data_IF_412826090005
#
_entry.id   IF_412826090005
#
_cell.length_a   1.000
_cell.length_b   1.000
_cell.length_c   1.000
_cell.angle_alpha   90.00
_cell.angle_beta   90.00
_cell.angle_gamma   90.00
#
_symmetry.space_group_name_H-M   'P 1'
#
loop_
_entity.id
_entity.type
_entity.pdbx_description
1 polymer ?
#
# COMPACT_ATOMS: atom_id res chain seq x y z
N UNK A 1 1.76 6.71 -40.49
CA UNK A 1 1.46 8.13 -39.72
C UNK A 1 2.74 8.41 -38.56
N UNK A 2 3.95 8.99 -39.16
CA UNK A 2 5.26 9.40 -38.19
C UNK A 2 4.52 10.36 -36.62
N UNK A 3 4.38 9.46 -35.75
CA UNK A 3 4.36 9.89 -34.55
C UNK A 3 5.29 10.34 -33.75
N UNK A 4 5.63 11.70 -33.91
CA UNK A 4 6.45 12.83 -33.35
C UNK A 4 6.45 12.15 -32.08
N UNK A 5 7.64 11.77 -31.17
CA UNK A 5 8.24 11.88 -29.60
C UNK A 5 7.72 12.72 -28.86
N UNK A 6 6.70 12.67 -28.47
CA UNK A 6 7.13 13.91 -27.49
C UNK A 6 7.56 13.61 -25.56
N UNK A 7 8.09 13.52 -25.23
CA UNK A 7 8.67 12.86 -24.29
C UNK A 7 9.15 12.19 -24.20
N UNK A 8 9.55 11.48 -24.54
CA UNK A 8 9.61 9.75 -25.09
C UNK A 8 8.27 8.77 -25.72
N UNK A 9 7.28 9.56 -25.53
CA UNK A 9 5.44 8.90 -25.50
C UNK A 9 5.34 9.61 -27.14
N UNK A 10 5.01 8.07 -28.12
CA UNK A 10 4.39 8.28 -29.50
C UNK A 10 3.27 9.05 -28.96
N UNK A 11 2.98 10.00 -29.67
CA UNK A 11 1.70 10.79 -29.47
C UNK A 11 0.41 10.06 -30.46
N UNK A 12 -0.95 9.71 -30.12
CA UNK A 12 -1.74 9.14 -30.99
C UNK A 12 -2.62 10.53 -30.50
N UNK A 13 -3.60 10.52 -31.75
CA UNK A 13 -4.88 10.80 -31.65
C UNK A 13 -5.94 10.06 -30.85
N UNK A 14 -6.60 9.92 -29.47
CA UNK A 14 -7.68 9.34 -28.85
C UNK A 14 -8.87 10.14 -29.31
N UNK A 15 -10.18 9.09 -29.55
CA UNK A 15 -11.21 9.61 -29.34
C UNK A 15 -12.55 8.62 -28.81
N UNK A 16 -13.43 9.05 -28.22
CA UNK A 16 -14.35 7.56 -27.59
C UNK A 16 -15.35 7.65 -28.57
N UNK A 17 -15.71 6.52 -28.70
CA UNK A 17 -16.85 6.09 -29.36
C UNK A 17 -17.73 5.76 -28.67
N UNK A 18 -19.04 6.68 -28.57
CA UNK A 18 -19.84 6.00 -27.11
C UNK A 18 -21.04 5.35 -28.19
N UNK A 19 -20.63 3.85 -28.74
CA UNK A 19 -21.28 3.26 -29.26
C UNK A 19 -21.03 1.70 -28.70
N UNK A 20 -21.65 0.31 -28.79
CA UNK A 20 -20.83 -0.70 -28.55
C UNK A 20 -20.23 -1.26 -29.19
N UNK A 21 -19.37 -1.53 -28.16
CA UNK A 21 -17.95 -2.74 -29.49
C UNK A 21 -18.72 -3.36 -30.19
N UNK A 22 -18.53 -3.91 -31.14
CA UNK A 22 -18.54 -4.41 -32.56
C UNK A 22 -17.38 -5.50 -32.82
N UNK A 23 -17.98 -6.79 -33.11
CA UNK A 23 -17.08 -7.93 -33.16
C UNK A 23 -15.80 -7.60 -34.58
N UNK A 24 -16.57 -6.80 -35.62
CA UNK A 24 -15.32 -6.39 -36.37
C UNK A 24 -14.11 -5.29 -35.38
N UNK A 25 -14.78 -4.75 -34.19
CA UNK A 25 -13.54 -3.60 -33.97
C UNK A 25 -12.55 -4.78 -32.80
N UNK A 26 -12.92 -5.85 -32.61
CA UNK A 26 -12.37 -6.94 -31.97
C UNK A 26 -10.89 -7.62 -33.02
N UNK A 27 -11.71 -7.94 -33.99
CA UNK A 27 -11.24 -8.50 -34.80
C UNK A 27 -10.24 -6.95 -35.58
N UNK A 28 -10.30 -6.37 -36.06
CA UNK A 28 -9.25 -5.35 -36.27
C UNK A 28 -8.19 -4.79 -35.48
N UNK A 29 -8.75 -4.75 -33.96
CA UNK A 29 -7.58 -4.81 -33.27
C UNK A 29 -6.69 -5.88 -32.81
N UNK A 30 -7.46 -7.06 -33.39
CA UNK A 30 -6.07 -8.46 -33.19
C UNK A 30 -5.18 -8.31 -34.86
N UNK A 31 -6.10 -7.83 -35.33
CA UNK A 31 -5.55 -7.85 -37.17
C UNK A 31 -4.34 -6.66 -36.65
N UNK A 32 -4.17 -6.27 -35.89
CA UNK A 32 -3.23 -4.70 -35.84
C UNK A 32 -3.60 -3.64 -36.34
N UNK A 33 -4.61 -3.14 -36.96
CA UNK A 33 -5.58 -2.39 -37.63
C UNK A 33 -5.17 -1.16 -36.88
N UNK A 34 -4.88 0.15 -37.02
CA UNK A 34 -5.46 1.56 -36.43
C UNK A 34 -6.61 1.73 -36.75
N UNK A 35 -7.09 2.74 -35.35
CA UNK A 35 -6.95 2.59 -33.85
C UNK A 35 -6.95 1.55 -33.50
N UNK A 36 -6.05 1.24 -32.35
CA UNK A 36 -5.87 0.56 -31.59
C UNK A 36 -7.71 0.36 -30.48
N UNK A 37 -7.72 -0.61 -30.24
CA UNK A 37 -8.97 -0.19 -28.90
C UNK A 37 -8.46 -0.38 -27.59
N UNK A 38 -9.48 1.08 -27.06
CA UNK A 38 -9.21 1.22 -25.41
C UNK A 38 -10.82 0.91 -24.85
N UNK A 39 -10.69 0.50 -23.69
CA UNK A 39 -11.77 0.14 -23.11
C UNK A 39 -12.16 0.74 -21.42
N UNK A 40 -13.39 1.29 -21.51
CA UNK A 40 -13.25 2.25 -19.73
C UNK A 40 -14.05 0.67 -19.24
N UNK A 41 -13.30 0.73 -17.81
CA UNK A 41 -13.42 -0.59 -17.07
C UNK A 41 -14.69 -0.23 -15.93
N UNK A 42 -15.08 1.42 -16.20
CA UNK A 42 -16.22 1.39 -15.08
C UNK A 42 -17.57 1.59 -15.72
N UNK A 43 -18.38 0.74 -15.33
CA UNK A 43 -19.96 0.52 -16.02
C UNK A 43 -20.56 1.56 -15.14
N UNK A 44 -22.08 1.79 -16.43
CA UNK A 44 -22.96 2.74 -15.60
C UNK A 44 -23.63 2.89 -14.44
N UNK A 45 -23.28 1.39 -13.90
CA UNK A 45 -23.81 1.23 -12.26
C UNK A 45 -22.73 1.34 -11.78
N UNK A 46 -21.77 1.97 -11.99
CA UNK A 46 -20.52 2.31 -11.31
C UNK A 46 -20.05 0.86 -10.65
N UNK A 47 -19.65 -0.09 -11.43
CA UNK A 47 -19.47 -1.66 -11.16
C UNK A 47 -18.38 -1.54 -12.08
N UNK A 48 -17.39 -2.70 -12.17
CA UNK A 48 -16.83 -3.39 -13.13
C UNK A 48 -16.26 -4.79 -13.39
N UNK A 49 -16.05 -5.44 -14.38
CA UNK A 49 -15.30 -6.82 -13.99
C UNK A 49 -13.75 -6.82 -14.67
N UNK A 50 -13.27 -6.05 -14.41
CA UNK A 50 -11.53 -5.91 -14.55
C UNK A 50 -11.04 -4.76 -13.95
N UNK A 51 -9.83 -4.32 -13.20
CA UNK A 51 -9.19 -3.10 -13.31
C UNK A 51 -7.81 -3.37 -13.41
N UNK A 52 -7.08 -2.53 -13.48
CA UNK A 52 -5.58 -1.86 -13.74
C UNK A 52 -4.90 -0.82 -12.90
N UNK A 53 -3.80 -1.87 -12.70
CA UNK A 53 -2.60 -0.92 -12.01
C UNK A 53 -1.86 -0.57 -13.57
N UNK A 54 -1.45 0.86 -13.76
CA UNK A 54 -0.33 1.15 -15.10
C UNK A 54 0.70 1.82 -14.58
N UNK A 55 1.60 0.93 -14.67
CA UNK A 55 2.62 1.25 -14.21
C UNK A 55 3.77 1.54 -15.33
N UNK A 56 4.23 3.11 -15.30
CA UNK A 56 4.45 3.83 -16.36
C UNK A 56 6.22 4.24 -15.92
N UNK A 57 6.90 3.31 -15.52
CA UNK A 57 8.34 3.41 -15.31
C UNK A 57 9.21 3.09 -16.32
N UNK A 58 10.16 3.60 -16.34
CA UNK A 58 11.40 2.98 -17.68
C UNK A 58 12.82 3.39 -17.19
N UNK A 59 13.71 2.12 -17.38
CA UNK A 59 13.28 0.81 -17.91
C UNK A 59 12.75 0.27 -16.97
N UNK A 60 11.24 -0.99 -17.03
CA UNK A 60 11.07 -1.67 -16.06
C UNK A 60 11.25 -3.90 -16.40
N UNK A 61 11.61 -3.93 -15.13
CA UNK A 61 12.01 -5.23 -15.24
C UNK A 61 10.55 -6.26 -14.92
N UNK A 62 9.90 -6.38 -16.33
CA UNK A 62 8.35 -7.43 -16.10
C UNK A 62 8.99 -8.73 -14.96
N UNK A 63 9.84 -9.53 -15.53
CA UNK A 63 9.80 -10.68 -14.64
C UNK A 63 10.01 -10.24 -12.93
N UNK A 64 10.16 -9.09 -12.89
CA UNK A 64 10.71 -8.87 -11.32
C UNK A 64 9.25 -8.67 -10.64
N UNK A 65 8.52 -7.85 -11.44
CA UNK A 65 6.95 -7.60 -10.87
C UNK A 65 5.71 -9.20 -11.05
N UNK A 66 6.63 -9.88 -12.34
CA UNK A 66 5.49 -11.36 -11.89
C UNK A 66 6.09 -12.22 -10.87
N UNK A 67 7.00 -12.05 -10.73
CA UNK A 67 7.74 -12.52 -9.47
C UNK A 67 6.81 -12.25 -8.24
N UNK A 68 6.72 -11.19 -8.24
CA UNK A 68 6.26 -10.44 -6.80
C UNK A 68 4.94 -10.34 -6.35
N UNK A 69 4.40 -10.41 -7.72
CA UNK A 69 2.75 -10.84 -8.24
C UNK A 69 2.95 -12.31 -7.05
N UNK A 70 3.33 -12.83 -8.00
CA UNK A 70 3.43 -14.87 -7.40
C UNK A 70 4.15 -14.98 -6.17
N UNK A 71 4.72 -14.13 -5.57
CA UNK A 71 5.54 -14.24 -4.11
C UNK A 71 4.40 -13.62 -2.77
N UNK A 72 3.51 -12.92 -3.57
CA UNK A 72 2.45 -12.57 -2.84
C UNK A 72 1.03 -13.14 -2.97
N UNK A 73 1.02 -14.28 -3.99
CA UNK A 73 -0.49 -14.63 -4.54
C UNK A 73 -1.39 -14.14 -5.04
N UNK A 74 -0.87 -12.83 -5.72
CA UNK A 74 -1.74 -12.04 -6.02
C UNK A 74 -2.62 -12.59 -7.41
N UNK A 75 -3.72 -12.08 -7.32
CA UNK A 75 -4.04 -12.49 -8.08
C UNK A 75 -4.34 -11.76 -9.77
N UNK A 76 -3.67 -11.54 -10.05
CA UNK A 76 -2.78 -10.70 -10.99
C UNK A 76 -2.93 -11.13 -12.40
N UNK A 77 -2.73 -10.43 -13.55
CA UNK A 77 -1.66 -10.58 -14.72
C UNK A 77 -1.50 -9.67 -15.64
N UNK A 78 -0.49 -9.81 -15.51
CA UNK A 78 0.91 -8.70 -16.13
C UNK A 78 1.17 -8.63 -17.67
N UNK A 79 0.58 -7.54 -18.15
CA UNK A 79 0.99 -7.11 -19.95
C UNK A 79 2.01 -5.98 -19.85
N UNK A 80 2.70 -6.00 -20.95
CA UNK A 80 3.37 -4.99 -21.62
C UNK A 80 2.66 -3.91 -21.86
N UNK A 81 3.12 -2.58 -21.51
CA UNK A 81 2.25 -1.53 -21.91
C UNK A 81 2.89 -1.15 -23.44
N UNK A 82 2.15 -0.39 -23.94
CA UNK A 82 2.73 0.21 -25.67
C UNK A 82 3.91 0.82 -25.35
N UNK A 83 4.58 1.39 -24.21
CA UNK A 83 5.40 2.36 -24.25
C UNK A 83 6.58 1.55 -23.70
N UNK A 84 6.37 0.21 -22.96
CA UNK A 84 7.36 -0.38 -22.55
C UNK A 84 7.34 -0.50 -20.92
N UNK A 85 6.15 0.12 -19.76
CA UNK A 85 5.72 -0.23 -19.21
C UNK A 85 5.02 -1.45 -18.86
N UNK A 86 4.00 -1.38 -17.83
CA UNK A 86 2.95 -2.81 -17.41
C UNK A 86 1.61 -2.49 -17.04
N UNK A 87 0.97 -2.93 -17.98
CA UNK A 87 -0.17 -3.20 -17.17
C UNK A 87 -0.56 -4.04 -16.65
N UNK A 88 -1.11 -4.49 -15.05
CA UNK A 88 -1.37 -5.41 -14.25
C UNK A 88 -2.66 -5.52 -13.71
N UNK A 89 -3.33 -6.28 -14.30
CA UNK A 89 -5.16 -6.44 -14.58
C UNK A 89 -5.36 -7.25 -13.44
N UNK A 90 -6.75 -6.95 -12.77
CA UNK A 90 -7.41 -8.20 -12.36
C UNK A 90 -8.64 -8.18 -13.14
N UNK A 91 -8.89 -9.65 -13.06
CA UNK A 91 -10.25 -9.92 -13.70
C UNK A 91 -11.24 -10.30 -12.69
N UNK A 92 -12.41 -10.04 -12.81
CA UNK A 92 -13.64 -10.66 -11.97
C UNK A 92 -14.91 -11.00 -12.45
N UNK A 93 -15.23 -12.47 -12.35
CA UNK A 93 -16.40 -12.96 -12.55
C UNK A 93 -17.58 -12.30 -12.52
N UNK A 94 -17.72 -12.32 -11.60
CA UNK A 94 -19.33 -11.22 -11.53
C UNK A 94 -18.68 -9.26 -11.75
N UNK A 95 -19.56 -8.51 -12.02
CA UNK A 95 -19.42 -6.97 -11.96
C UNK A 95 -19.53 -6.56 -10.23
N UNK A 96 -18.32 -6.02 -10.08
CA UNK A 96 -18.27 -5.34 -8.44
C UNK A 96 -17.75 -4.11 -8.20
N UNK A 97 -18.14 -3.67 -7.47
CA UNK A 97 -18.48 -2.18 -7.37
C UNK A 97 -16.67 -1.32 -7.08
N UNK A 98 -16.53 -0.56 -8.06
CA UNK A 98 -15.56 0.18 -9.23
C UNK A 98 -14.67 0.39 -7.72
N UNK A 99 -15.44 0.84 -6.46
CA UNK A 99 -14.23 1.52 -5.33
C UNK A 99 -13.61 0.16 -4.88
N UNK A 100 -14.18 -1.09 -4.73
CA UNK A 100 -13.39 -2.32 -4.04
C UNK A 100 -13.05 -2.68 -4.70
N UNK A 101 -12.78 -2.60 -5.86
CA UNK A 101 -11.54 -2.94 -6.99
C UNK A 101 -10.35 -2.46 -7.29
N UNK A 102 -10.69 -0.67 -6.89
CA UNK A 102 -9.63 0.74 -6.85
C UNK A 102 -8.51 0.66 -5.91
N UNK A 103 -9.86 0.32 -4.46
CA UNK A 103 -9.33 0.20 -3.26
C UNK A 103 -7.92 -1.24 -3.08
N UNK A 104 -8.48 -1.94 -3.73
CA UNK A 104 -7.78 -3.38 -3.62
C UNK A 104 -6.66 -3.31 -4.55
N UNK A 105 -6.79 -2.71 -5.86
CA UNK A 105 -5.70 -2.11 -6.42
C UNK A 105 -4.51 -1.44 -6.05
N UNK A 106 -4.88 -0.23 -5.23
CA UNK A 106 -4.13 1.01 -4.87
C UNK A 106 -3.35 0.12 -3.32
N UNK A 107 -4.01 -0.69 -2.80
CA UNK A 107 -3.43 -1.76 -1.63
C UNK A 107 -2.36 -2.37 -2.37
N UNK A 108 -2.31 -3.34 -3.61
CA UNK A 108 -1.70 -4.14 -3.75
C UNK A 108 -0.65 -3.33 -4.77
N UNK A 109 -0.72 -2.77 -5.72
CA UNK A 109 0.35 -1.51 -5.97
C UNK A 109 1.53 -0.87 -5.30
N UNK A 110 0.47 -0.79 -3.77
CA UNK A 110 1.70 -0.59 -2.85
C UNK A 110 2.69 -1.22 -2.40
N UNK A 111 2.05 -2.87 -2.33
CA UNK A 111 2.50 -3.69 -2.03
C UNK A 111 3.58 -4.48 -2.75
N UNK A 112 3.65 -4.03 -4.52
CA UNK A 112 4.18 -4.42 -5.27
C UNK A 112 5.43 -3.14 -5.37
N UNK A 113 4.96 -1.77 -4.67
CA UNK A 113 6.26 -1.00 -4.87
C UNK A 113 5.95 0.19 -5.76
N UNK A 114 4.66 0.20 -6.41
CA UNK A 114 4.57 0.83 -7.15
C UNK A 114 3.46 1.88 -7.11
N UNK A 115 2.90 2.43 -5.74
CA UNK A 115 2.27 2.84 -5.23
C UNK A 115 1.94 4.44 -5.51
N UNK A 116 2.02 4.86 -6.28
CA UNK A 116 2.44 5.98 -7.12
C UNK A 116 1.87 6.35 -8.35
N UNK A 117 1.01 4.59 -8.89
CA UNK A 117 0.86 4.51 -10.35
C UNK A 117 -0.93 4.39 -10.30
N UNK A 118 -1.04 4.92 -11.83
CA UNK A 118 -2.26 4.99 -12.02
C UNK A 118 -3.20 3.84 -11.41
N UNK A 119 -4.22 4.39 -11.28
CA UNK A 119 -5.63 2.85 -11.02
C UNK A 119 -6.75 2.95 -11.66
N UNK A 120 -7.13 1.74 -12.38
CA UNK A 120 -8.13 1.82 -13.10
C UNK A 120 -9.20 0.75 -12.64
N UNK A 121 -10.36 1.28 -12.53
CA UNK A 121 -10.76 2.55 -12.90
C UNK A 121 -10.71 4.02 -12.06
N UNK A 122 -10.45 4.47 -12.70
CA UNK A 122 -9.53 6.09 -12.03
C UNK A 122 -11.47 6.84 -11.53
N UNK A 123 -12.40 6.37 -12.05
CA UNK A 123 -13.53 6.49 -11.19
C UNK A 123 -14.04 5.46 -10.30
N UNK A 124 -14.23 6.38 -9.16
CA UNK A 124 -15.13 5.20 -8.35
C UNK A 124 -17.07 5.18 -8.61
N UNK A 125 -17.33 5.88 -8.86
CA UNK A 125 -18.19 6.13 -9.48
C UNK A 125 -18.40 7.24 -10.70
N UNK A 126 -19.61 7.21 -11.34
CA UNK A 126 -20.37 7.75 -12.97
C UNK A 126 -21.46 8.31 -12.65
N UNK A 127 -21.76 9.27 -12.94
CA UNK A 127 -23.63 9.75 -12.93
C UNK A 127 -23.44 9.77 -14.75
N UNK A 128 -23.56 8.47 -15.42
CA UNK A 128 -24.48 8.07 -16.49
C UNK A 128 -25.32 9.00 -16.84
N UNK A 129 -26.62 9.07 -16.28
CA UNK A 129 -27.59 9.74 -17.18
C UNK A 129 -27.23 11.27 -17.19
N UNK A 130 -26.01 11.83 -16.40
CA UNK A 130 -25.37 13.45 -16.55
C UNK A 130 -24.38 13.20 -17.70
N UNK A 131 -24.40 11.79 -18.65
CA UNK A 131 -23.03 11.92 -19.29
C UNK A 131 -21.66 11.77 -19.11
N UNK A 132 -21.63 11.22 -18.18
CA UNK A 132 -20.08 10.79 -17.35
C UNK A 132 -20.02 9.68 -17.64
N UNK A 133 -18.47 9.95 -18.25
CA UNK A 133 -18.03 8.51 -18.92
C UNK A 133 -16.87 8.50 -18.20
N UNK A 134 -16.70 7.11 -17.72
CA UNK A 134 -14.42 6.15 -17.41
C UNK A 134 -13.92 6.96 -18.11
N UNK A 135 -12.30 6.78 -17.86
CA UNK A 135 -11.47 7.06 -18.36
C UNK A 135 -10.98 5.13 -18.86
N UNK A 136 -10.52 5.40 -20.24
CA UNK A 136 -10.06 4.06 -21.28
C UNK A 136 -8.65 4.13 -20.73
N UNK A 137 -8.18 2.56 -20.67
CA UNK A 137 -7.33 2.11 -21.22
C UNK A 137 -7.12 1.67 -22.04
N UNK A 138 -5.86 1.48 -22.90
CA UNK A 138 -5.36 0.95 -24.11
C UNK A 138 -5.40 -0.89 -23.65
N UNK A 139 -5.99 -1.82 -24.73
CA UNK A 139 -6.29 -3.33 -24.59
C UNK A 139 -4.51 -3.27 -24.94
N UNK A 140 -4.40 -4.95 -24.23
CA UNK A 140 -2.94 -5.34 -24.85
C UNK A 140 -3.29 -6.63 -25.91
N UNK A 141 -2.71 -6.94 -26.96
CA UNK A 141 -2.69 -7.78 -27.87
C UNK A 141 -2.84 -7.38 -29.02
N UNK A 142 -3.07 -5.71 -29.76
CA UNK A 142 -3.21 -4.80 -30.77
C UNK A 142 -2.06 -5.16 -31.74
N UNK A 143 -2.44 -6.55 -32.35
CA UNK A 143 -1.60 -6.90 -33.82
C UNK A 143 -1.77 -8.49 -33.52
N UNK A 144 -2.63 -8.82 -32.19
CA UNK A 144 -2.31 -10.64 -32.19
C UNK A 144 -1.51 -10.88 -30.87
N UNK A 145 -0.72 -12.26 -31.68
CA UNK A 145 0.24 -13.00 -30.94
C UNK A 145 1.55 -12.03 -31.22
N UNK A 146 2.19 -11.29 -32.67
CA UNK A 146 3.26 -10.38 -32.77
C UNK A 146 3.19 -9.21 -32.42
N UNK A 147 1.74 -8.98 -31.09
CA UNK A 147 2.01 -7.69 -30.06
C UNK A 147 3.22 -7.23 -29.56
N UNK A 148 3.72 -6.44 -29.34
CA UNK A 148 5.19 -6.17 -28.22
C UNK A 148 4.14 -5.79 -26.89
N UNK A 149 2.27 -5.65 -27.26
CA UNK A 149 1.85 -5.30 -25.67
C UNK A 149 1.35 -7.30 -25.14
N UNK A 150 1.91 -8.09 -24.81
CA UNK A 150 1.36 -9.25 -24.57
C UNK A 150 1.68 -9.33 -23.21
N UNK A 151 1.15 -10.57 -23.09
CA UNK A 151 0.93 -10.89 -21.62
C UNK A 151 2.24 -11.97 -21.01
N UNK A 152 2.41 -11.56 -19.85
CA UNK A 152 3.93 -12.76 -19.20
C UNK A 152 3.10 -14.20 -18.93
N UNK A 153 3.67 -14.76 -19.63
CA UNK A 153 3.53 -16.59 -18.87
C UNK A 153 3.89 -16.57 -17.25
N UNK A 154 3.36 -17.75 -16.25
CA UNK A 154 4.34 -17.74 -15.26
C UNK A 154 5.87 -17.79 -14.96
N UNK A 155 6.53 -18.03 -16.34
CA UNK A 155 8.02 -18.81 -16.46
C UNK A 155 8.57 -17.18 -16.50
N UNK A 156 7.56 -16.50 -17.06
CA UNK A 156 8.27 -15.12 -17.31
C UNK A 156 8.72 -15.10 -18.84
N UNK A 157 8.08 -16.42 -20.06
CA UNK A 157 7.96 -15.96 -21.36
C UNK A 157 6.96 -15.02 -21.57
N UNK A 158 6.87 -14.63 -23.05
CA UNK A 158 5.34 -14.07 -23.33
C UNK A 158 4.81 -14.94 -23.61
N UNK A 159 3.73 -14.56 -23.63
CA UNK A 159 1.94 -15.16 -23.37
C UNK A 159 1.66 -15.20 -24.80
N UNK A 160 0.94 -16.24 -25.75
CA UNK A 160 0.41 -15.75 -26.74
C UNK A 160 -1.07 -15.20 -26.49
N UNK A 161 -2.00 -15.23 -27.07
CA UNK A 161 -3.58 -14.93 -27.28
C UNK A 161 -4.41 -15.75 -26.26
N UNK A 162 -3.69 -17.10 -26.34
CA UNK A 162 -4.28 -18.59 -25.95
C UNK A 162 -3.98 -18.37 -24.58
N UNK A 163 -2.54 -18.21 -24.41
CA UNK A 163 -1.92 -18.29 -23.33
C UNK A 163 -2.67 -17.03 -22.13
N UNK A 164 -2.51 -16.18 -22.67
CA UNK A 164 -3.69 -14.90 -22.32
C UNK A 164 -4.78 -15.43 -21.38
N UNK A 165 -5.75 -15.75 -22.57
CA UNK A 165 -7.10 -16.46 -22.11
C UNK A 165 -7.04 -18.10 -20.15
N UNK A 166 -6.06 -18.61 -20.96
CA UNK A 166 -5.39 -18.86 -19.65
C UNK A 166 -5.01 -18.57 -18.68
N UNK A 167 -4.10 -17.37 -18.93
CA UNK A 167 -4.09 -16.64 -17.65
C UNK A 167 -5.18 -16.26 -16.65
N UNK A 168 -6.65 -15.53 -17.64
CA UNK A 168 -7.46 -15.23 -17.37
C UNK A 168 -8.43 -16.25 -16.58
N UNK A 169 -8.69 -17.58 -16.74
CA UNK A 169 -9.53 -18.56 -16.37
C UNK A 169 -8.49 -18.77 -14.86
N UNK A 170 -7.11 -19.00 -14.65
CA UNK A 170 -6.40 -19.34 -13.59
C UNK A 170 -6.70 -18.46 -12.52
N UNK A 171 -6.63 -16.61 -12.70
CA UNK A 171 -6.49 -15.88 -11.98
C UNK A 171 -7.93 -14.91 -11.58
N UNK A 172 -9.13 -15.14 -12.69
CA UNK A 172 -10.16 -14.36 -12.26
C UNK A 172 -10.46 -14.78 -11.00
N UNK A 173 -11.15 -13.47 -10.08
CA UNK A 173 -11.41 -13.99 -8.80
C UNK A 173 -12.94 -13.58 -8.48
N UNK A 174 -13.34 -13.28 -7.41
CA UNK A 174 -14.88 -13.17 -7.37
C UNK A 174 -14.76 -11.76 -6.19
N UNK A 175 -16.02 -11.67 -6.06
CA UNK A 175 -15.74 -10.47 -5.36
C UNK A 175 -15.97 -10.53 -3.44
N UNK A 176 -16.42 -11.92 -3.08
CA UNK A 176 -15.92 -12.64 -1.90
C UNK A 176 -14.23 -12.63 -1.86
N UNK A 177 -13.89 -13.45 -2.57
CA UNK A 177 -12.33 -13.74 -2.30
C UNK A 177 -11.80 -12.25 -2.39
N UNK A 178 -12.25 -11.53 -3.36
CA UNK A 178 -11.08 -10.14 -3.07
C UNK A 178 -11.47 -9.15 -2.06
N UNK A 179 -12.75 -9.38 -1.17
CA UNK A 179 -12.72 -8.97 0.17
C UNK A 179 -12.07 -9.58 1.51
N UNK A 180 -12.03 -10.42 1.08
CA UNK A 180 -11.28 -11.92 1.87
C UNK A 180 -9.45 -12.17 1.97
N UNK A 181 -9.44 -10.91 0.26
CA UNK A 181 -7.85 -11.67 0.57
C UNK A 181 -7.04 -10.41 1.13
N UNK A 182 -5.91 -11.39 1.89
CA UNK A 182 -4.52 -11.16 2.77
C UNK A 182 -3.74 -11.14 2.00
N UNK A 183 -3.01 -10.22 1.49
CA UNK A 183 -1.52 -10.66 1.33
C UNK A 183 -0.67 -10.80 2.05
N UNK A 184 -0.38 -12.51 1.70
CA UNK A 184 0.69 -12.97 2.56
C UNK A 184 1.92 -12.60 2.00
N UNK A 185 2.94 -12.11 3.55
CA UNK A 185 4.46 -11.83 3.17
C UNK A 185 5.63 -12.80 3.74
N UNK A 186 6.44 -13.34 3.09
CA UNK A 186 7.37 -13.88 3.21
C UNK A 186 8.47 -13.61 5.06
N UNK A 187 8.65 -12.66 4.37
CA UNK A 187 9.40 -11.73 5.48
C UNK A 187 9.20 -10.80 5.99
N UNK A 188 8.04 -11.00 7.21
CA UNK A 188 7.42 -9.95 7.84
C UNK A 188 8.60 -9.15 8.68
N UNK A 189 8.82 -7.55 8.13
CA UNK A 189 9.80 -6.70 9.07
C UNK A 189 8.79 -5.92 9.71
N UNK A 190 8.62 -6.47 11.11
CA UNK A 190 7.84 -5.92 12.19
C UNK A 190 8.67 -4.25 12.74
N UNK A 191 8.30 -3.39 12.54
CA UNK A 191 8.58 -2.73 13.93
C UNK A 191 7.48 -2.64 14.48
N UNK A 192 7.44 -3.03 15.32
CA UNK A 192 6.70 -3.36 16.61
C UNK A 192 6.01 -2.03 17.84
N UNK A 193 7.23 -1.45 17.81
CA UNK A 193 6.72 -0.31 18.13
C UNK A 193 6.27 1.17 17.69
N UNK A 194 6.74 1.04 15.96
CA UNK A 194 6.39 2.04 14.87
C UNK A 194 5.34 1.98 13.70
N UNK A 195 5.22 2.66 12.91
CA UNK A 195 4.18 2.62 11.60
C UNK A 195 3.98 1.08 10.92
N UNK A 196 3.17 0.48 10.78
CA UNK A 196 3.20 -0.41 10.08
C UNK A 196 3.43 -0.43 8.90
N UNK A 197 3.02 0.86 8.06
CA UNK A 197 3.31 0.92 6.86
C UNK A 197 4.75 1.07 6.56
N UNK A 198 5.67 1.74 7.58
CA UNK A 198 7.12 1.82 7.42
C UNK A 198 7.73 0.11 6.84
N UNK A 199 7.01 -0.75 8.16
CA UNK A 199 7.32 -2.26 8.21
C UNK A 199 7.07 -2.47 6.53
N UNK A 200 5.71 -2.81 6.64
CA UNK A 200 4.99 -3.03 4.87
C UNK A 200 6.69 -2.65 3.63
N UNK A 201 6.87 -1.55 3.79
CA UNK A 201 7.47 -1.07 2.80
C UNK A 201 9.20 -1.43 2.58
N UNK A 202 9.65 -1.61 4.14
CA UNK A 202 10.88 -2.39 4.39
C UNK A 202 10.65 -4.01 3.70
N UNK A 203 9.71 -4.32 3.79
CA UNK A 203 9.39 -5.62 3.52
C UNK A 203 9.19 -6.09 2.06
N UNK A 204 8.78 -4.96 1.57
CA UNK A 204 9.12 -4.93 -0.13
C UNK A 204 10.29 -4.46 -0.56
N UNK A 205 11.21 -4.25 -0.30
CA UNK A 205 12.16 -3.15 -0.57
C UNK A 205 11.44 -1.83 -1.50
N UNK A 206 12.27 -0.52 -0.95
CA UNK A 206 11.94 0.42 -1.57
C UNK A 206 12.16 1.01 -3.02
N UNK A 207 11.16 0.97 -4.15
CA UNK A 207 11.40 1.17 -5.31
C UNK A 207 11.84 2.95 -5.34
N UNK A 208 12.48 3.32 -6.73
CA UNK A 208 12.89 4.98 -7.05
C UNK A 208 11.96 6.02 -6.66
N UNK A 209 10.57 5.39 -7.24
CA UNK A 209 9.66 6.82 -6.81
C UNK A 209 9.05 6.85 -5.60
N UNK A 210 9.36 6.07 -4.37
CA UNK A 210 8.65 6.28 -3.31
C UNK A 210 10.17 6.43 -2.20
N UNK A 211 11.32 6.45 -2.64
CA UNK A 211 12.52 6.54 -1.68
C UNK A 211 12.82 7.57 -0.77
N UNK A 212 11.96 9.33 -1.13
CA UNK A 212 12.30 10.16 -0.83
C UNK A 212 11.56 10.22 0.65
N UNK A 213 9.66 10.30 0.18
CA UNK A 213 9.30 10.38 1.31
C UNK A 213 9.18 8.82 2.16
N UNK A 214 9.70 7.74 1.67
CA UNK A 214 9.85 6.67 2.97
C UNK A 214 11.05 6.84 3.86
N UNK A 215 12.12 7.63 3.62
CA UNK A 215 12.94 8.00 4.43
C UNK A 215 12.54 9.45 5.10
N UNK A 216 11.95 10.01 4.61
CA UNK A 216 11.49 11.27 5.40
C UNK A 216 10.25 10.67 6.64
N UNK A 217 9.34 9.72 6.39
CA UNK A 217 8.64 8.93 7.53
C UNK A 217 9.57 8.09 8.43
N UNK A 218 10.81 7.41 7.96
CA UNK A 218 11.33 6.74 8.33
C UNK A 218 12.19 8.10 9.63
N UNK A 219 12.89 8.74 9.09
CA UNK A 219 13.45 9.90 10.06
C UNK A 219 12.36 10.23 10.90
N UNK A 220 11.16 10.42 10.71
CA UNK A 220 10.61 10.83 12.14
C UNK A 220 10.41 9.88 12.95
N UNK A 221 10.12 8.34 12.42
CA UNK A 221 10.29 7.09 13.77
C UNK A 221 11.59 7.09 14.28
N UNK A 222 12.71 7.19 13.39
CA UNK A 222 13.99 7.00 14.09
C UNK A 222 14.43 7.99 14.69
N UNK A 223 14.06 9.41 14.96
CA UNK A 223 14.29 10.51 15.43
C UNK A 223 13.31 10.23 16.96
N UNK A 224 12.02 10.02 16.64
CA UNK A 224 11.47 9.38 17.86
C UNK A 224 11.98 8.18 18.98
N UNK A 225 12.38 7.13 18.20
CA UNK A 225 12.99 5.95 18.97
C UNK A 225 14.17 6.29 19.62
N UNK A 226 15.58 6.75 18.79
CA UNK A 226 16.67 7.07 19.00
C UNK A 226 17.07 8.62 19.17
N UNK A 227 16.58 8.80 19.92
CA UNK A 227 16.93 10.69 20.02
C UNK A 227 18.47 11.16 19.44
N UNK A 228 19.56 10.49 20.45
CA UNK A 228 21.01 10.64 20.36
C UNK A 228 21.63 9.75 18.55
N UNK A 229 20.84 8.84 18.46
CA UNK A 229 21.67 8.02 16.75
C UNK A 229 20.55 8.10 15.88
N UNK A 230 19.75 8.85 15.56
CA UNK A 230 18.92 8.68 14.67
C UNK A 230 19.29 9.26 13.18
N UNK A 231 20.41 9.81 13.49
CA UNK A 231 20.63 10.18 11.79
C UNK A 231 21.50 8.78 11.30
N UNK A 232 22.55 7.87 12.11
CA UNK A 232 23.07 6.80 11.32
C UNK A 232 21.91 5.92 11.05
N UNK A 233 20.92 5.73 11.72
CA UNK A 233 20.25 5.08 11.30
C UNK A 233 19.13 5.13 10.05
N UNK A 234 19.24 6.69 9.83
CA UNK A 234 18.89 6.69 8.74
C UNK A 234 19.69 6.42 7.07
N UNK A 235 21.04 6.51 7.50
CA UNK A 235 22.04 6.21 6.69
C UNK A 235 21.98 4.09 6.37
N UNK A 236 21.81 3.15 7.35
CA UNK A 236 21.78 2.68 7.55
C UNK A 236 20.32 1.78 6.68
N UNK A 237 19.57 2.45 7.48
CA UNK A 237 17.98 2.35 6.26
C UNK A 237 17.85 2.07 4.89
N UNK A 238 18.30 3.38 4.26
CA UNK A 238 18.88 3.91 3.52
C UNK A 238 19.22 2.64 2.44
N UNK A 239 20.77 2.14 3.20
CA UNK A 239 21.40 0.86 2.48
C UNK A 239 20.64 -0.20 2.62
N UNK A 240 20.04 -0.45 3.41
CA UNK A 240 19.28 -1.90 3.59
C UNK A 240 18.33 -2.13 2.97
N UNK A 241 17.37 -0.92 2.85
CA UNK A 241 15.63 -1.31 2.70
C UNK A 241 15.67 -0.52 1.14
N UNK A 242 16.56 0.34 0.33
CA UNK A 242 15.76 1.00 -0.74
C UNK A 242 16.48 0.07 -2.21
N UNK A 243 15.88 -0.26 -3.11
CA UNK A 243 16.41 -1.34 -4.36
C UNK A 243 17.39 -0.42 -4.51
N UNK A 244 17.52 0.89 -4.67
CA UNK A 244 18.63 1.88 -5.20
C UNK A 244 19.07 3.10 -4.27
N UNK A 245 19.73 2.75 -2.93
CA UNK A 245 20.35 3.63 -2.09
C UNK A 245 20.09 5.19 -3.10
N UNK A 246 19.56 5.99 -2.03
CA UNK A 246 19.67 7.69 -2.15
C UNK A 246 21.10 8.04 -2.52
N UNK A 247 20.84 9.21 -3.04
CA UNK A 247 22.75 9.70 -3.02
C UNK A 247 22.84 10.42 -1.64
N UNK A 248 23.95 9.74 -1.09
CA UNK A 248 24.37 10.46 0.21
C UNK A 248 24.12 11.82 0.84
N UNK A 249 24.28 13.18 -0.74
CA UNK A 249 23.49 14.32 -0.55
C UNK A 249 22.08 14.42 -0.09
N UNK A 250 21.44 13.24 -0.99
CA UNK A 250 19.58 13.20 -0.53
C UNK A 250 19.30 13.08 0.74
N UNK A 251 20.51 12.10 1.08
CA UNK A 251 19.98 11.79 2.86
C UNK A 251 20.18 12.88 3.49
N UNK A 252 21.90 13.15 3.55
CA UNK A 252 21.97 14.77 4.37
C UNK A 252 21.40 15.48 4.00
N UNK A 253 20.58 16.28 3.16
CA UNK A 253 19.37 17.26 2.87
C UNK A 253 18.48 17.06 3.96
N UNK A 254 17.91 15.23 3.82
CA UNK A 254 16.61 14.57 4.80
C UNK A 254 17.42 15.04 6.38
N UNK A 255 18.13 14.48 6.70
CA UNK A 255 18.78 15.03 8.13
C UNK A 255 18.31 15.91 8.35
N UNK A 256 19.70 17.09 7.64
CA UNK A 256 19.81 18.48 7.96
C UNK A 256 17.92 19.01 8.34
N UNK A 257 17.21 18.80 7.81
CA UNK A 257 15.91 19.26 7.64
C UNK A 257 15.22 18.83 8.92
N UNK A 258 15.09 17.49 9.49
CA UNK A 258 14.78 16.93 10.67
C UNK A 258 15.84 17.67 12.03
N UNK A 259 17.14 18.02 11.35
CA UNK A 259 17.80 18.60 12.73
C UNK A 259 17.43 19.88 13.04
N UNK A 260 16.53 20.59 12.01
CA UNK A 260 16.03 21.86 12.41
C UNK A 260 14.53 21.90 13.53
N UNK A 261 13.98 20.70 12.99
CA UNK A 261 12.66 20.94 13.72
C UNK A 261 12.11 19.33 13.83
N UNK A 262 10.73 19.36 14.58
CA UNK A 262 10.58 17.60 15.27
C UNK A 262 9.28 17.70 13.71
N UNK A 263 9.12 16.97 12.68
CA UNK A 263 8.52 16.80 12.05
C UNK A 263 7.27 15.87 12.41
N UNK A 264 6.04 15.52 11.63
CA UNK A 264 5.09 14.80 12.30
C UNK A 264 5.02 13.55 10.49
N UNK A 265 4.51 12.64 11.15
CA UNK A 265 4.14 11.56 9.40
C UNK A 265 3.38 12.41 8.76
N UNK A 266 3.51 12.18 7.37
CA UNK A 266 2.95 12.80 6.29
C UNK A 266 1.99 11.30 5.51
N UNK A 267 0.77 10.30 6.62
CA UNK A 267 0.22 9.82 6.57
C UNK A 267 -0.81 9.57 5.12
N UNK A 268 -0.77 10.70 4.21
CA UNK A 268 -1.48 11.14 3.71
C UNK A 268 -0.66 10.82 1.46
N UNK A 269 0.25 10.84 2.18
CA UNK A 269 1.73 10.87 0.96
C UNK A 269 1.74 9.67 0.63
N UNK A 270 1.99 9.34 -0.82
CA UNK A 270 2.35 8.18 -1.30
C UNK A 270 3.99 8.10 -1.24
N UNK A 271 4.41 6.47 -0.52
CA UNK A 271 3.55 5.53 -0.68
C UNK A 271 3.00 5.10 0.07
N UNK A 272 2.82 5.78 2.12
CA UNK A 272 2.35 5.72 2.68
C UNK A 272 0.81 5.02 2.48
N UNK A 273 0.42 6.25 1.95
CA UNK A 273 -0.93 5.94 1.88
C UNK A 273 -1.73 4.83 1.43
N UNK A 274 -1.09 3.93 0.41
CA UNK A 274 -1.40 2.93 -0.20
C UNK A 274 -1.47 1.67 1.04
N UNK A 275 -0.72 1.77 1.89
CA UNK A 275 -0.12 0.75 2.77
C UNK A 275 -0.44 0.91 4.00
N UNK A 276 -1.28 1.84 4.48
CA UNK A 276 -1.81 2.64 6.29
C UNK A 276 -2.92 2.25 6.81
N UNK A 277 -2.66 1.41 7.90
CA UNK A 277 -3.42 0.96 8.85
C UNK A 277 -3.13 1.55 10.11
N UNK A 278 -4.05 3.06 9.81
CA UNK A 278 -4.29 4.13 11.05
C UNK A 278 -4.30 3.40 11.95
N UNK A 279 -5.86 2.86 12.49
CA UNK A 279 -6.09 1.87 13.75
C UNK A 279 -4.83 1.47 14.26
N UNK A 280 -4.25 0.48 13.84
CA UNK A 280 -3.09 -0.64 14.14
C UNK A 280 -1.94 1.09 14.73
N UNK A 281 -1.46 2.02 14.22
CA UNK A 281 -0.65 2.93 14.07
C UNK A 281 -0.54 3.54 15.22
N UNK A 282 -1.43 4.06 15.60
CA UNK A 282 -2.74 4.52 16.49
C UNK A 282 -2.19 4.18 18.06
N UNK A 283 -1.90 2.77 18.06
CA UNK A 283 -1.65 1.92 18.72
C UNK A 283 -0.13 1.52 19.26
N UNK A 284 0.63 2.33 18.29
CA UNK A 284 2.07 1.95 18.44
C UNK A 284 2.72 2.93 19.15
N UNK A 285 3.83 2.82 19.85
CA UNK A 285 4.49 3.65 20.67
C UNK A 285 4.74 5.04 20.10
N UNK A 286 5.62 4.88 18.56
CA UNK A 286 5.91 5.56 17.65
C UNK A 286 4.94 5.95 16.40
N UNK A 287 4.02 5.53 16.84
CA UNK A 287 3.13 5.66 15.72
C UNK A 287 2.36 7.17 15.69
N UNK A 288 1.66 7.33 14.61
CA UNK A 288 0.78 8.97 14.32
C UNK A 288 0.02 8.57 15.50
N UNK A 289 -0.35 9.81 16.36
CA UNK A 289 -0.99 10.91 16.99
C UNK A 289 -0.60 9.80 18.64
N UNK A 290 0.62 8.77 18.90
CA UNK A 290 0.97 8.94 19.96
C UNK A 290 1.71 9.64 20.52
N UNK A 291 1.09 10.37 21.51
CA UNK A 291 1.92 11.54 22.53
C UNK A 291 2.75 11.13 24.23
N UNK A 292 2.77 9.52 24.32
CA UNK A 292 2.59 9.01 25.22
C UNK A 292 4.17 9.23 25.31
N UNK A 293 5.01 9.98 26.08
CA UNK A 293 6.16 10.05 26.21
C UNK A 293 7.04 9.08 26.53
N UNK A 294 6.57 8.01 27.64
CA UNK A 294 7.10 7.08 28.23
C UNK A 294 6.76 5.69 28.09
N UNK A 295 8.21 5.10 27.73
CA UNK A 295 7.83 3.46 27.64
C UNK A 295 7.01 2.25 28.24
N UNK A 296 6.04 1.97 27.52
CA UNK A 296 5.57 1.00 28.49
C UNK A 296 5.49 -0.70 27.65
N UNK A 297 5.74 -1.63 28.61
CA UNK A 297 5.85 -2.71 28.07
C UNK A 297 5.00 -3.86 29.33
N UNK A 298 5.25 -5.45 29.27
CA UNK A 298 4.81 -6.50 29.56
C UNK A 298 3.46 -5.91 31.00
N UNK A 299 2.15 -6.09 30.05
CA UNK A 299 0.91 -6.21 30.52
C UNK A 299 0.60 -7.16 30.77
N UNK A 300 0.67 -7.56 32.35
CA UNK A 300 0.24 -9.21 32.84
C UNK A 300 -0.59 -9.17 33.84
N UNK A 301 -2.00 -9.19 33.40
CA UNK A 301 -3.58 -9.94 33.79
C UNK A 301 -3.37 -11.09 35.15
N UNK A 302 -3.33 -10.45 36.27
CA UNK A 302 -3.91 -11.86 37.24
C UNK A 302 -5.21 -11.90 37.40
N UNK A 303 -5.72 -13.31 37.31
CA UNK A 303 -7.05 -13.49 37.52
C UNK A 303 -7.50 -14.13 39.03
N UNK A 304 -8.43 -12.91 39.54
CA UNK A 304 -8.98 -13.30 40.60
C UNK A 304 -10.75 -12.68 40.74
N UNK A 305 -11.22 -12.58 41.96
CA UNK A 305 -12.19 -12.57 42.22
C UNK A 305 -11.93 -10.95 41.72
N UNK A 306 -11.46 -10.07 41.86
CA UNK A 306 -10.81 -8.96 41.05
C UNK A 306 -9.82 -8.79 40.49
N UNK A 307 -9.53 -8.85 39.22
CA UNK A 307 -8.61 -8.56 38.31
C UNK A 307 -7.81 -7.64 38.38
N UNK A 308 -6.28 -8.29 38.82
CA UNK A 308 -5.52 -7.31 39.24
C UNK A 308 -4.14 -7.08 37.75
N UNK A 309 -3.94 -5.81 37.42
CA UNK A 309 -3.32 -5.77 36.27
C UNK A 309 -1.79 -4.95 36.90
N UNK A 310 -0.64 -5.38 35.98
CA UNK A 310 0.50 -5.36 36.18
C UNK A 310 1.01 -4.67 34.80
N UNK A 311 1.94 -3.71 34.71
CA UNK A 311 2.88 -2.70 33.67
C UNK A 311 3.57 -1.95 33.63
N UNK A 312 4.58 -2.22 33.29
CA UNK A 312 6.40 -1.45 33.06
C UNK A 312 5.89 -0.07 32.44
N UNK A 313 6.12 0.94 33.32
CA UNK A 313 6.79 2.23 32.66
C UNK A 313 8.09 2.84 32.76
N UNK A 314 9.08 2.90 31.56
CA UNK A 314 10.20 3.42 32.23
C UNK A 314 10.80 2.69 32.98
N UNK A 315 10.66 1.21 33.00
CA UNK A 315 11.14 -0.12 33.62
C UNK A 315 10.94 -0.42 35.21
N UNK A 316 9.95 0.96 35.50
CA UNK A 316 9.23 0.87 36.90
C UNK A 316 7.53 0.49 36.82
N UNK A 317 7.87 -0.93 37.78
CA UNK A 317 6.28 -1.65 37.55
C UNK A 317 4.81 -0.96 38.27
N UNK A 318 4.20 -0.89 37.63
CA UNK A 318 2.98 -0.41 38.42
C UNK A 318 1.50 -1.68 38.43
N UNK A 319 1.25 -0.88 39.22
CA UNK A 319 0.00 -1.93 40.05
C UNK A 319 -1.62 -1.05 39.32
N UNK A 320 -2.49 -1.85 38.88
CA UNK A 320 -3.83 -1.09 38.16
C UNK A 320 -4.70 -2.20 38.44
N UNK A 321 -5.63 -1.68 38.80
CA UNK A 321 -7.27 -1.90 38.98
C UNK A 321 -7.90 -2.00 37.41
N UNK A 322 -8.90 -2.70 37.38
CA UNK A 322 -9.33 -2.74 35.98
C UNK A 322 -9.79 -1.63 35.79
N UNK A 323 -10.62 -0.62 36.08
CA UNK A 323 -10.78 0.36 36.63
C UNK A 323 -10.21 1.72 36.28
N UNK A 324 -9.10 1.37 36.66
CA UNK A 324 -7.17 2.05 36.79
C UNK A 324 -7.12 1.93 35.06
N UNK A 325 -6.84 0.64 34.64
CA UNK A 325 -6.47 0.62 33.65
C UNK A 325 -7.27 0.99 32.14
N UNK A 326 -8.12 1.40 32.50
CA UNK A 326 -9.13 1.38 31.39
C UNK A 326 -9.68 3.07 31.61
N UNK A 327 -9.56 3.62 32.26
CA UNK A 327 -9.77 5.24 32.34
C UNK A 327 -8.63 5.72 32.57
N UNK A 328 -8.39 6.71 31.35
CA UNK A 328 -7.12 7.66 31.25
C UNK A 328 -6.66 8.71 32.19
N UNK A 329 -8.00 8.86 32.67
CA UNK A 329 -7.84 9.67 34.07
C UNK A 329 -7.30 9.50 35.34
N UNK A 330 -7.56 7.87 35.67
CA UNK A 330 -7.45 7.23 36.99
C UNK A 330 -6.23 6.29 36.76
N UNK A 331 -5.72 6.21 35.09
CA UNK A 331 -4.22 5.76 35.22
C UNK A 331 -3.39 6.71 35.42
N UNK A 332 -3.47 7.56 34.83
CA UNK A 332 -2.72 8.63 34.98
C UNK A 332 -2.22 9.02 36.79
N UNK A 333 -3.08 9.32 37.17
CA UNK A 333 -3.45 9.30 38.68
C UNK A 333 -2.67 8.19 39.43
N UNK A 334 -3.03 6.73 39.04
CA UNK A 334 -2.01 5.84 39.55
C UNK A 334 -0.65 5.95 38.89
N UNK A 335 -0.17 6.43 37.76
CA UNK A 335 1.26 6.42 37.70
C UNK A 335 1.65 7.61 38.64
N UNK A 336 1.09 8.89 38.87
CA UNK A 336 1.82 9.76 40.18
C UNK A 336 1.72 9.44 41.00
N UNK A 337 1.02 8.75 41.81
CA UNK A 337 0.99 8.06 43.05
C UNK A 337 2.00 7.31 43.61
N UNK A 338 1.97 6.11 42.05
CA UNK A 338 2.90 4.88 42.30
C UNK A 338 4.40 4.36 42.11
N UNK A 339 4.46 5.46 40.83
CA UNK A 339 5.66 5.78 40.38
C UNK A 339 6.44 6.70 40.11
N UNK A 340 5.43 8.40 40.45
CA UNK A 340 5.88 9.67 40.15
C UNK A 340 6.12 10.03 39.23
N UNK A 341 5.23 9.70 38.19
CA UNK A 341 5.32 9.86 36.44
C UNK A 341 4.00 10.20 36.24
N UNK A 342 3.44 11.01 35.20
CA UNK A 342 2.51 11.98 34.87
C UNK A 342 2.51 11.58 33.33
N UNK A 343 1.96 10.87 32.87
CA UNK A 343 1.87 10.59 31.08
C UNK A 343 0.86 11.74 30.82
N UNK A 344 1.63 12.44 29.23
CA UNK A 344 0.46 13.25 28.46
C UNK A 344 -1.13 12.73 28.76
N UNK A 345 -1.92 13.74 28.41
CA UNK A 345 -3.40 13.09 28.08
C UNK A 345 -3.36 12.54 26.65
N UNK A 346 -3.59 11.51 26.05
CA UNK A 346 -4.04 10.97 24.81
C UNK A 346 -5.68 11.88 24.57
N UNK A 347 -5.71 11.65 23.30
CA UNK A 347 -6.73 11.69 22.61
C UNK A 347 -7.91 10.64 22.65
N UNK A 348 -9.05 10.80 23.07
CA UNK A 348 -9.85 9.05 23.34
C UNK A 348 -9.69 8.01 22.59
N UNK A 349 -9.25 8.48 21.61
CA UNK A 349 -9.14 7.19 20.05
C UNK A 349 -8.22 6.97 20.18
N UNK A 350 -6.78 7.46 20.44
CA UNK A 350 -5.48 7.31 20.47
C UNK A 350 -5.12 6.61 21.68
N UNK A 351 -5.87 6.98 22.40
CA UNK A 351 -5.95 5.91 24.54
C UNK A 351 -6.52 4.76 24.05
N UNK A 352 -7.62 4.49 23.58
CA UNK A 352 -8.25 3.24 23.01
C UNK A 352 -7.84 2.57 22.43
N UNK A 353 -6.65 3.09 21.26
CA UNK A 353 -5.87 2.12 20.49
C UNK A 353 -4.64 1.81 21.18
N UNK A 354 -4.03 2.49 22.05
CA UNK A 354 -3.43 1.96 22.96
C UNK A 354 -3.26 0.99 23.53
N UNK A 355 -4.20 1.34 24.31
CA UNK A 355 -4.88 0.11 25.32
C UNK A 355 -4.89 -0.95 24.82
N UNK A 356 -6.20 -0.89 23.40
CA UNK A 356 -6.41 -2.61 22.72
C UNK A 356 -4.80 -2.89 22.51
N UNK A 357 -3.93 -2.18 22.11
CA UNK A 357 -2.48 -2.53 21.33
C UNK A 357 -1.52 -3.41 22.94
N UNK A 358 -1.72 -2.86 24.08
CA UNK A 358 -1.48 -3.24 25.13
C UNK A 358 -2.25 -4.97 25.55
N UNK A 359 -3.57 -4.50 25.46
CA UNK A 359 -4.49 -6.08 25.73
C UNK A 359 -4.39 -7.32 24.49
N UNK A 360 -3.62 -6.49 23.72
CA UNK A 360 -3.75 -7.61 22.25
C UNK A 360 -2.11 -8.42 22.57
N UNK A 361 -1.45 -8.19 23.78
CA UNK A 361 0.00 -8.88 24.21
C UNK A 361 -0.27 -9.28 25.42
N UNK A 362 -1.34 -9.25 25.98
CA UNK A 362 -1.28 -9.32 27.82
C UNK A 362 -1.00 -11.14 28.08
N UNK A 363 -0.05 -10.92 28.94
CA UNK A 363 0.44 -12.35 29.30
C UNK A 363 -0.64 -12.73 30.73
N UNK A 364 -1.76 -13.30 30.81
CA UNK A 364 -2.35 -14.09 31.70
C UNK A 364 -1.82 -14.78 32.89
N UNK A 365 -2.49 -14.78 33.76
CA UNK A 365 -1.27 -15.67 35.35
C UNK A 365 -2.92 -16.15 35.71
N UNK A 366 -3.05 -17.19 36.26
CA UNK A 366 -4.14 -17.58 36.94
C UNK A 366 -3.52 -17.71 38.21
#
# INVERSE_FOLDING_TARGET
SDGQLVNGKAGGKAFILKKPVTDQLWIDHIEGKDPSLGIIPIRDNSTCTWGCIDIDTYPLDHKKILRKIRDLELPLVICRSKSGGAHVFIFLKEPVQAKLVRDKLQEWAGELGYANCEIFPKQIEIQADRGDTGNFLNLPYHGGDDSMRHGFSDDGSGASLDGFFSLYDTYCTTEESLKDFKVKRKNEIELNDGPPCLSTLMSQGIPPGGRDNTLYQYAVYAKKKWPDDWSAKIEEFNHKYMETPLPAQQVLKTIRQHEKKDYQYKCKDQPMAAVCSLNICRGKQYGVGNTFEHQVSDLTKYESDESTWFLNIDGRRLKLSTDQLYDQHKFRRACMNEINVMPNMMRPNDWDSRLQSLLDNVEVIQ
#
